data_IF_696264532155
#
_entry.id   IF_696264532155
#
_cell.length_a   1.000
_cell.length_b   1.000
_cell.length_c   1.000
_cell.angle_alpha   90.00
_cell.angle_beta   90.00
_cell.angle_gamma   90.00
#
_symmetry.space_group_name_H-M   'P 1'
#
loop_
_entity.id
_entity.type
_entity.pdbx_description
1 polymer ?
2 non-polymer ?
3 non-polymer ?
4 non-polymer ?
5 water ?
#
# COMPACT_ATOMS: atom_id res chain seq x y z
N UNK A 4 -18.78 22.71 11.22
CA UNK A 4 -17.61 23.21 12.00
C UNK A 4 -16.35 22.38 11.77
N UNK A 5 -15.23 22.93 12.18
CA UNK A 5 -13.92 22.35 11.93
C UNK A 5 -13.74 21.02 12.66
N UNK A 6 -12.72 20.27 12.23
CA UNK A 6 -12.41 18.97 12.81
C UNK A 6 -10.91 18.83 12.91
N UNK A 7 -10.45 18.26 14.02
CA UNK A 7 -9.07 17.79 14.13
C UNK A 7 -9.07 16.42 14.77
N UNK A 8 -7.95 15.71 14.64
CA UNK A 8 -7.83 14.34 15.13
C UNK A 8 -6.68 14.22 16.13
N UNK A 9 -6.82 13.28 17.06
CA UNK A 9 -5.71 12.84 17.90
C UNK A 9 -5.53 11.35 17.64
N UNK A 10 -4.31 10.94 17.30
CA UNK A 10 -4.01 9.54 17.05
C UNK A 10 -3.03 9.05 18.12
N UNK A 11 -3.40 8.03 18.88
CA UNK A 11 -2.51 7.43 19.88
C UNK A 11 -1.61 6.41 19.21
N UNK A 12 -0.31 6.62 19.31
CA UNK A 12 0.67 5.82 18.58
C UNK A 12 1.99 5.63 19.32
N UNK A 13 1.95 5.67 20.65
CA UNK A 13 3.17 5.64 21.49
C UNK A 13 3.61 4.24 21.92
N UNK A 14 2.74 3.24 21.76
CA UNK A 14 3.00 1.89 22.25
C UNK A 14 4.24 1.21 21.68
N UNK A 15 4.88 0.40 22.51
CA UNK A 15 6.07 -0.37 22.11
C UNK A 15 5.75 -1.54 21.19
N UNK A 16 4.60 -2.17 21.38
CA UNK A 16 4.26 -3.38 20.63
C UNK A 16 5.25 -4.50 20.92
N UNK A 17 5.45 -4.78 22.22
CA UNK A 17 6.41 -5.78 22.67
C UNK A 17 6.16 -7.16 22.05
N UNK A 18 4.89 -7.53 21.86
CA UNK A 18 4.56 -8.86 21.36
C UNK A 18 4.68 -8.98 19.84
N UNK A 19 5.09 -7.89 19.18
CA UNK A 19 5.57 -7.96 17.80
C UNK A 19 6.99 -8.53 17.73
N UNK A 20 7.72 -8.45 18.84
CA UNK A 20 9.12 -8.90 18.93
C UNK A 20 9.95 -8.31 17.79
N UNK A 21 9.91 -6.99 17.70
CA UNK A 21 10.46 -6.24 16.58
C UNK A 21 11.25 -5.04 17.08
N UNK A 22 12.18 -4.58 16.25
CA UNK A 22 12.88 -3.32 16.50
C UNK A 22 12.03 -2.12 16.08
N UNK A 23 10.97 -2.37 15.29
CA UNK A 23 10.04 -1.31 14.91
C UNK A 23 9.09 -1.00 16.06
N UNK A 24 8.63 0.26 16.16
CA UNK A 24 7.51 0.53 17.06
C UNK A 24 6.21 -0.04 16.49
N UNK A 25 5.24 -0.21 17.37
CA UNK A 25 4.01 -0.96 17.06
C UNK A 25 3.32 -0.49 15.78
N UNK A 26 3.16 0.81 15.60
CA UNK A 26 2.30 1.33 14.54
C UNK A 26 2.97 1.43 13.17
N UNK A 27 4.27 1.13 13.09
CA UNK A 27 4.98 1.21 11.80
C UNK A 27 4.87 -0.10 11.01
N UNK A 28 4.41 -1.17 11.65
CA UNK A 28 4.14 -2.43 10.93
C UNK A 28 3.02 -2.18 9.93
N UNK A 29 3.13 -2.81 8.78
CA UNK A 29 2.29 -2.44 7.65
C UNK A 29 1.06 -3.31 7.47
N UNK A 30 0.03 -2.70 6.91
CA UNK A 30 -1.12 -3.37 6.31
C UNK A 30 -1.18 -2.89 4.85
N UNK A 31 -1.30 -3.81 3.90
CA UNK A 31 -1.28 -3.49 2.47
C UNK A 31 -0.11 -2.59 2.09
N UNK A 32 1.07 -2.86 2.67
CA UNK A 32 2.29 -2.11 2.34
C UNK A 32 2.41 -0.72 2.96
N UNK A 33 1.47 -0.35 3.82
CA UNK A 33 1.39 0.98 4.39
C UNK A 33 1.33 0.88 5.92
N UNK A 34 2.20 1.63 6.64
CA UNK A 34 2.21 1.53 8.11
C UNK A 34 0.82 1.71 8.70
N UNK A 35 0.49 0.98 9.77
CA UNK A 35 -0.85 1.09 10.40
C UNK A 35 -1.26 2.55 10.68
N UNK A 36 -0.35 3.32 11.27
CA UNK A 36 -0.65 4.71 11.62
C UNK A 36 -0.90 5.57 10.40
N UNK A 37 -0.27 5.23 9.27
CA UNK A 37 -0.48 5.98 8.03
C UNK A 37 -1.89 5.74 7.49
N UNK A 38 -2.42 4.53 7.65
CA UNK A 38 -3.84 4.29 7.35
C UNK A 38 -4.71 5.29 8.13
N UNK A 39 -4.45 5.41 9.42
CA UNK A 39 -5.25 6.27 10.29
C UNK A 39 -5.05 7.76 9.95
N UNK A 40 -3.80 8.18 9.75
CA UNK A 40 -3.50 9.55 9.31
C UNK A 40 -4.28 9.89 8.03
N UNK A 41 -4.23 9.01 7.04
CA UNK A 41 -4.95 9.21 5.77
C UNK A 41 -6.45 9.32 5.96
N UNK A 42 -7.01 8.41 6.76
CA UNK A 42 -8.45 8.47 7.07
C UNK A 42 -8.81 9.82 7.70
N UNK A 43 -8.02 10.26 8.67
CA UNK A 43 -8.23 11.54 9.33
C UNK A 43 -8.22 12.69 8.31
N UNK A 44 -7.29 12.64 7.36
CA UNK A 44 -7.20 13.63 6.30
C UNK A 44 -8.44 13.56 5.37
N UNK A 45 -8.83 12.35 4.95
CA UNK A 45 -10.07 12.15 4.14
C UNK A 45 -11.31 12.78 4.80
N UNK A 46 -11.38 12.70 6.13
CA UNK A 46 -12.43 13.33 6.92
C UNK A 46 -12.35 14.86 6.92
N UNK A 47 -11.23 15.41 6.46
CA UNK A 47 -11.03 16.84 6.42
C UNK A 47 -10.47 17.41 7.70
N UNK A 48 -9.70 16.60 8.43
CA UNK A 48 -9.07 17.05 9.67
C UNK A 48 -8.15 18.22 9.38
N UNK A 49 -8.24 19.26 10.19
CA UNK A 49 -7.41 20.44 10.03
C UNK A 49 -6.04 20.21 10.64
N UNK A 50 -6.02 19.70 11.88
CA UNK A 50 -4.79 19.27 12.54
C UNK A 50 -4.87 17.78 12.84
N UNK A 51 -3.72 17.13 12.93
CA UNK A 51 -3.64 15.74 13.32
C UNK A 51 -2.57 15.67 14.38
N UNK A 52 -2.99 15.48 15.62
CA UNK A 52 -2.09 15.43 16.74
C UNK A 52 -1.69 13.97 16.95
N UNK A 53 -0.42 13.68 16.69
CA UNK A 53 0.09 12.32 16.79
C UNK A 53 0.82 12.14 18.11
N UNK A 54 0.23 11.36 19.00
CA UNK A 54 0.87 11.04 20.26
C UNK A 54 1.84 9.88 20.03
N UNK A 55 3.13 10.12 20.20
CA UNK A 55 4.15 9.13 19.93
C UNK A 55 5.11 9.03 21.11
N UNK A 56 5.97 8.02 21.11
CA UNK A 56 6.83 7.73 22.25
C UNK A 56 7.89 6.70 21.94
N UNK A 57 7.54 5.43 22.11
CA UNK A 57 8.46 4.34 21.78
C UNK A 57 8.82 4.34 20.30
N UNK A 58 10.09 4.05 20.00
CA UNK A 58 10.59 4.11 18.63
C UNK A 58 10.42 5.48 18.03
N UNK A 59 10.58 6.53 18.85
CA UNK A 59 10.32 7.90 18.42
C UNK A 59 11.19 8.31 17.25
N UNK A 60 12.47 7.92 17.29
CA UNK A 60 13.42 8.21 16.20
C UNK A 60 12.98 7.61 14.87
N UNK A 61 12.50 6.37 14.91
CA UNK A 61 12.04 5.67 13.71
C UNK A 61 10.70 6.21 13.23
N UNK A 62 9.84 6.64 14.17
CA UNK A 62 8.58 7.29 13.81
C UNK A 62 8.89 8.55 12.98
N UNK A 63 9.82 9.35 13.47
CA UNK A 63 10.17 10.60 12.80
C UNK A 63 10.73 10.37 11.39
N UNK A 64 11.61 9.37 11.26
CA UNK A 64 12.22 9.08 9.95
C UNK A 64 11.21 8.50 8.96
N UNK A 65 10.37 7.57 9.42
CA UNK A 65 9.40 6.89 8.56
C UNK A 65 8.19 7.76 8.18
N UNK A 66 7.86 8.72 9.03
CA UNK A 66 6.67 9.55 8.83
C UNK A 66 7.05 11.02 8.65
N UNK A 67 8.29 11.28 8.24
CA UNK A 67 8.84 12.65 8.21
C UNK A 67 8.01 13.62 7.36
N UNK A 68 7.37 13.13 6.31
CA UNK A 68 6.57 14.00 5.44
C UNK A 68 5.07 14.07 5.81
N UNK A 69 4.68 13.49 6.94
CA UNK A 69 3.27 13.54 7.35
C UNK A 69 2.95 14.90 7.96
N UNK A 70 1.78 15.42 7.63
CA UNK A 70 1.31 16.69 8.21
C UNK A 70 0.63 16.41 9.55
N UNK A 71 1.48 16.21 10.56
CA UNK A 71 1.02 15.88 11.91
C UNK A 71 1.73 16.76 12.91
N UNK A 72 1.11 16.95 14.07
CA UNK A 72 1.71 17.62 15.21
C UNK A 72 2.36 16.56 16.10
N UNK A 73 3.67 16.69 16.32
CA UNK A 73 4.44 15.66 17.04
C UNK A 73 4.41 15.86 18.56
N UNK A 74 3.47 15.18 19.22
CA UNK A 74 3.29 15.28 20.66
C UNK A 74 3.93 14.07 21.35
N UNK A 75 5.08 14.29 22.00
CA UNK A 75 5.82 13.20 22.65
C UNK A 75 5.25 12.85 24.02
N UNK A 76 5.00 11.56 24.22
CA UNK A 76 4.56 11.00 25.50
C UNK A 76 5.77 10.37 26.18
N UNK A 77 6.05 10.76 27.42
CA UNK A 77 7.18 10.22 28.18
C UNK A 77 6.77 9.12 29.18
N UNK A 78 5.48 8.97 29.43
CA UNK A 78 4.99 7.96 30.38
C UNK A 78 3.55 7.55 30.09
N UNK A 79 3.26 6.26 30.32
CA UNK A 79 1.93 5.73 30.13
C UNK A 79 1.09 5.97 31.39
N UNK A 80 0.10 6.85 31.26
CA UNK A 80 -0.85 7.13 32.34
C UNK A 80 -2.29 7.10 31.81
N UNK A 81 -2.51 6.29 30.78
CA UNK A 81 -3.84 6.05 30.24
C UNK A 81 -4.21 6.94 29.07
N UNK A 82 -5.35 6.64 28.45
CA UNK A 82 -5.78 7.32 27.23
C UNK A 82 -6.15 8.80 27.46
N UNK A 83 -6.76 9.10 28.61
CA UNK A 83 -7.12 10.49 28.94
C UNK A 83 -5.87 11.37 29.12
N UNK A 84 -4.84 10.82 29.76
CA UNK A 84 -3.58 11.55 29.91
C UNK A 84 -2.87 11.77 28.58
N UNK A 85 -2.88 10.75 27.72
CA UNK A 85 -2.29 10.86 26.39
C UNK A 85 -2.94 11.98 25.59
N UNK A 86 -4.27 11.92 25.49
CA UNK A 86 -5.05 12.92 24.78
C UNK A 86 -4.88 14.33 25.37
N UNK A 87 -4.70 14.42 26.70
CA UNK A 87 -4.52 15.72 27.34
C UNK A 87 -3.21 16.40 26.93
N UNK A 88 -2.20 15.62 26.55
CA UNK A 88 -0.97 16.21 26.02
C UNK A 88 -1.21 17.00 24.72
N UNK A 89 -2.23 16.61 23.97
CA UNK A 89 -2.60 17.29 22.72
C UNK A 89 -3.60 18.42 22.93
N UNK A 90 -4.33 18.36 24.05
CA UNK A 90 -5.47 19.24 24.32
C UNK A 90 -5.19 20.76 24.31
N UNK A 91 -3.98 21.19 24.72
CA UNK A 91 -3.68 22.62 24.59
C UNK A 91 -3.75 23.14 23.15
N UNK A 92 -3.64 22.26 22.16
CA UNK A 92 -3.70 22.63 20.75
C UNK A 92 -5.10 22.46 20.13
N UNK A 93 -6.06 21.97 20.92
CA UNK A 93 -7.44 21.91 20.45
C UNK A 93 -8.02 23.32 20.42
N UNK A 94 -8.77 23.62 19.36
CA UNK A 94 -9.57 24.84 19.30
C UNK A 94 -10.90 24.59 20.02
N UNK A 95 -11.32 25.56 20.83
CA UNK A 95 -12.55 25.38 21.62
C UNK A 95 -13.74 24.99 20.77
N UNK A 96 -13.84 25.55 19.56
CA UNK A 96 -15.00 25.36 18.70
C UNK A 96 -14.83 24.40 17.53
N UNK A 97 -13.81 23.54 17.58
CA UNK A 97 -13.68 22.46 16.59
C UNK A 97 -14.04 21.14 17.26
N UNK A 98 -14.54 20.20 16.46
CA UNK A 98 -14.66 18.82 16.91
C UNK A 98 -13.28 18.16 16.95
N UNK A 99 -13.12 17.22 17.88
CA UNK A 99 -11.93 16.39 17.99
C UNK A 99 -12.35 14.93 17.95
N UNK A 100 -11.78 14.16 17.03
CA UNK A 100 -12.00 12.72 16.96
C UNK A 100 -10.76 12.00 17.49
N UNK A 101 -10.96 11.04 18.39
CA UNK A 101 -9.86 10.28 18.97
C UNK A 101 -9.73 8.92 18.27
N UNK A 102 -8.51 8.60 17.84
CA UNK A 102 -8.24 7.41 17.05
C UNK A 102 -6.98 6.73 17.54
N UNK A 103 -6.77 5.49 17.09
CA UNK A 103 -5.67 4.65 17.58
C UNK A 103 -4.80 4.17 16.42
N UNK A 104 -3.48 4.39 16.54
CA UNK A 104 -2.54 4.13 15.46
C UNK A 104 -2.36 2.65 15.14
N UNK A 105 -2.75 1.79 16.09
CA UNK A 105 -2.70 0.33 15.94
C UNK A 105 -4.07 -0.28 15.63
N UNK A 106 -5.04 0.55 15.27
CA UNK A 106 -6.36 0.11 14.82
C UNK A 106 -6.58 0.72 13.45
N UNK A 107 -5.95 0.14 12.42
CA UNK A 107 -5.80 0.83 11.13
C UNK A 107 -7.00 0.83 10.21
N UNK A 108 -7.99 -0.03 10.45
CA UNK A 108 -9.08 -0.25 9.49
C UNK A 108 -10.32 0.62 9.72
N UNK A 109 -10.25 1.55 10.67
CA UNK A 109 -11.36 2.49 10.90
C UNK A 109 -11.64 3.30 9.63
N UNK A 110 -12.90 3.34 9.18
CA UNK A 110 -13.26 3.97 7.91
C UNK A 110 -13.78 5.41 8.05
N UNK A 111 -13.54 6.19 7.01
CA UNK A 111 -14.08 7.55 6.90
C UNK A 111 -15.58 7.54 7.09
N UNK A 112 -16.25 6.61 6.41
CA UNK A 112 -17.72 6.51 6.43
C UNK A 112 -18.26 6.32 7.84
N UNK A 113 -17.73 5.34 8.58
CA UNK A 113 -18.12 5.15 9.98
C UNK A 113 -17.90 6.41 10.80
N UNK A 114 -16.78 7.10 10.56
CA UNK A 114 -16.44 8.30 11.32
C UNK A 114 -17.32 9.51 10.96
N UNK A 115 -17.76 9.61 9.71
CA UNK A 115 -18.73 10.62 9.30
C UNK A 115 -20.04 10.45 10.08
N UNK A 116 -20.54 9.22 10.15
CA UNK A 116 -21.74 8.89 10.92
C UNK A 116 -21.58 9.29 12.38
N UNK A 117 -20.44 8.92 12.97
CA UNK A 117 -20.11 9.26 14.35
C UNK A 117 -20.14 10.77 14.58
N UNK A 118 -19.44 11.51 13.73
CA UNK A 118 -19.38 12.96 13.83
C UNK A 118 -20.76 13.63 13.68
N UNK A 119 -21.58 13.12 12.75
CA UNK A 119 -22.94 13.66 12.58
C UNK A 119 -23.83 13.42 13.81
N UNK A 120 -23.64 12.29 14.49
CA UNK A 120 -24.44 11.93 15.66
C UNK A 120 -24.07 12.71 16.93
N UNK A 121 -22.93 13.41 16.93
CA UNK A 121 -22.50 14.15 18.11
C UNK A 121 -23.46 15.32 18.39
N UNK A 122 -24.12 15.30 19.56
CA UNK A 122 -25.02 16.39 19.92
C UNK A 122 -24.23 17.58 20.45
N UNK A 123 -24.75 18.78 20.25
CA UNK A 123 -24.03 20.00 20.64
C UNK A 123 -23.58 19.93 22.09
N UNK A 124 -22.32 20.32 22.34
CA UNK A 124 -21.67 20.21 23.66
C UNK A 124 -21.66 18.79 24.26
N UNK A 125 -21.97 17.79 23.43
CA UNK A 125 -22.00 16.41 23.88
C UNK A 125 -20.88 15.59 23.27
N UNK A 126 -21.00 14.26 23.40
CA UNK A 126 -20.03 13.31 22.89
C UNK A 126 -20.72 12.32 21.94
N UNK A 127 -20.04 11.99 20.84
CA UNK A 127 -20.46 10.86 20.01
C UNK A 127 -19.47 9.72 20.30
N UNK A 128 -19.97 8.59 20.77
CA UNK A 128 -19.14 7.44 21.13
C UNK A 128 -19.34 6.31 20.12
N UNK A 129 -18.24 5.73 19.64
CA UNK A 129 -18.31 4.59 18.74
C UNK A 129 -18.40 3.30 19.54
N UNK A 130 -19.43 2.51 19.26
CA UNK A 130 -19.65 1.25 19.95
C UNK A 130 -19.77 0.12 18.95
N UNK A 131 -19.73 -1.12 19.47
CA UNK A 131 -19.86 -2.31 18.63
C UNK A 131 -20.48 -3.45 19.45
N UNK A 132 -21.31 -4.26 18.80
CA UNK A 132 -21.92 -5.44 19.43
C UNK A 132 -21.04 -6.67 19.24
N UNK A 133 -20.76 -7.39 20.32
CA UNK A 133 -20.01 -8.64 20.28
C UNK A 133 -20.87 -9.78 20.83
N UNK A 134 -20.76 -10.96 20.23
CA UNK A 134 -21.45 -12.15 20.73
C UNK A 134 -20.93 -12.52 22.11
N UNK A 135 -19.61 -12.46 22.25
CA UNK A 135 -18.94 -12.65 23.53
C UNK A 135 -18.20 -11.36 23.92
N UNK A 136 -18.89 -10.47 24.67
CA UNK A 136 -18.31 -9.18 25.07
C UNK A 136 -17.36 -9.26 26.28
N UNK A 137 -16.98 -10.46 26.70
CA UNK A 137 -16.15 -10.65 27.88
C UNK A 137 -14.84 -9.87 27.77
N UNK A 138 -14.58 -9.04 28.77
CA UNK A 138 -13.34 -8.27 28.85
C UNK A 138 -13.42 -6.87 28.28
N UNK A 139 -14.55 -6.51 27.66
CA UNK A 139 -14.75 -5.19 27.08
C UNK A 139 -15.70 -4.35 27.93
N UNK A 140 -15.54 -3.03 27.87
CA UNK A 140 -16.37 -2.10 28.64
C UNK A 140 -17.79 -2.05 28.12
N UNK A 141 -18.74 -2.44 28.96
CA UNK A 141 -20.15 -2.52 28.55
C UNK A 141 -20.74 -1.12 28.48
N UNK A 142 -21.53 -0.86 27.43
CA UNK A 142 -22.23 0.40 27.28
C UNK A 142 -23.55 0.34 28.05
N UNK A 143 -23.68 1.20 29.04
CA UNK A 143 -24.89 1.30 29.84
C UNK A 143 -25.75 2.46 29.33
N UNK A 144 -26.94 2.14 28.85
CA UNK A 144 -27.90 3.16 28.42
C UNK A 144 -29.02 3.29 29.44
N UNK A 145 -29.49 4.52 29.65
CA UNK A 145 -30.70 4.79 30.42
C UNK A 145 -31.65 5.58 29.55
N UNK A 146 -32.88 5.07 29.41
CA UNK A 146 -33.76 5.40 28.29
C UNK A 146 -33.08 4.90 27.01
N UNK A 147 -32.72 5.82 26.10
CA UNK A 147 -31.89 5.47 24.94
C UNK A 147 -30.61 6.29 24.90
N UNK A 148 -30.19 6.80 26.06
CA UNK A 148 -29.00 7.63 26.17
C UNK A 148 -27.88 6.85 26.87
N UNK A 149 -26.66 7.00 26.40
CA UNK A 149 -25.51 6.36 27.04
C UNK A 149 -25.11 7.16 28.27
N UNK A 150 -25.04 6.50 29.41
CA UNK A 150 -24.75 7.16 30.69
C UNK A 150 -23.39 6.77 31.26
N UNK A 151 -22.95 5.55 30.99
CA UNK A 151 -21.66 5.08 31.50
C UNK A 151 -21.07 3.96 30.64
N UNK A 152 -19.81 3.64 30.90
CA UNK A 152 -19.14 2.49 30.33
C UNK A 152 -18.63 1.67 31.50
N UNK A 153 -19.18 0.48 31.71
CA UNK A 153 -18.83 -0.36 32.86
C UNK A 153 -17.84 -1.47 32.48
N UNK A 154 -16.67 -1.45 33.12
CA UNK A 154 -15.58 -2.38 32.81
C UNK A 154 -15.88 -3.79 33.32
N UNK A 155 -15.32 -4.78 32.65
CA UNK A 155 -15.61 -6.20 32.92
C UNK A 155 -15.63 -6.54 34.40
N UNK A 156 -14.58 -6.11 35.12
CA UNK A 156 -14.42 -6.48 36.52
C UNK A 156 -15.41 -5.77 37.46
N UNK A 157 -16.01 -4.68 36.97
CA UNK A 157 -17.00 -3.92 37.74
C UNK A 157 -18.43 -4.35 37.46
N UNK A 158 -18.68 -4.96 36.29
CA UNK A 158 -20.05 -5.23 35.84
C UNK A 158 -20.75 -6.30 36.68
N UNK A 159 -22.04 -6.10 36.93
CA UNK A 159 -22.88 -7.11 37.58
C UNK A 159 -23.43 -8.11 36.56
N UNK A 160 -24.04 -9.18 37.05
CA UNK A 160 -24.57 -10.26 36.22
C UNK A 160 -25.43 -9.75 35.05
N UNK A 161 -26.29 -8.78 35.33
CA UNK A 161 -27.17 -8.17 34.32
C UNK A 161 -26.37 -7.34 33.30
N UNK A 162 -25.33 -6.66 33.77
CA UNK A 162 -24.48 -5.84 32.91
C UNK A 162 -23.55 -6.69 32.02
N UNK A 163 -23.10 -7.83 32.54
CA UNK A 163 -22.25 -8.75 31.78
C UNK A 163 -22.95 -9.32 30.54
N UNK A 164 -24.28 -9.35 30.55
CA UNK A 164 -25.07 -9.77 29.39
C UNK A 164 -25.18 -8.72 28.29
N UNK A 165 -24.78 -7.48 28.58
CA UNK A 165 -24.81 -6.43 27.57
C UNK A 165 -23.77 -6.75 26.49
N UNK A 166 -24.21 -6.77 25.24
CA UNK A 166 -23.36 -7.14 24.09
C UNK A 166 -22.68 -5.92 23.46
N UNK A 167 -23.27 -4.74 23.66
CA UNK A 167 -22.72 -3.49 23.14
C UNK A 167 -21.55 -3.01 24.01
N UNK A 168 -20.39 -2.86 23.37
CA UNK A 168 -19.17 -2.48 24.07
C UNK A 168 -18.50 -1.21 23.53
N UNK A 169 -17.59 -0.68 24.32
CA UNK A 169 -16.81 0.52 24.00
C UNK A 169 -15.63 0.18 23.06
N UNK A 170 -15.48 0.96 22.00
CA UNK A 170 -14.37 0.82 21.07
C UNK A 170 -13.21 1.79 21.37
N UNK A 171 -13.49 2.84 22.14
CA UNK A 171 -12.49 3.85 22.48
C UNK A 171 -12.52 5.08 21.58
N UNK A 172 -13.18 4.98 20.44
CA UNK A 172 -13.26 6.08 19.49
C UNK A 172 -14.45 6.97 19.85
N UNK A 173 -14.19 8.26 19.92
CA UNK A 173 -15.21 9.24 20.33
C UNK A 173 -14.95 10.60 19.69
N UNK A 174 -16.02 11.39 19.60
CA UNK A 174 -15.94 12.77 19.14
C UNK A 174 -16.58 13.71 20.16
N UNK A 175 -15.89 14.80 20.47
CA UNK A 175 -16.44 15.92 21.26
C UNK A 175 -15.77 17.20 20.81
N UNK A 176 -16.28 18.35 21.25
CA UNK A 176 -15.63 19.63 20.93
C UNK A 176 -14.40 19.87 21.82
N UNK A 177 -13.50 20.73 21.36
CA UNK A 177 -12.24 20.99 22.05
C UNK A 177 -12.39 21.57 23.44
N UNK A 178 -13.30 22.53 23.60
CA UNK A 178 -13.57 23.12 24.92
C UNK A 178 -13.97 22.04 25.92
N UNK A 179 -14.94 21.21 25.52
CA UNK A 179 -15.40 20.10 26.37
C UNK A 179 -14.28 19.11 26.70
N UNK A 180 -13.40 18.82 25.74
CA UNK A 180 -12.24 17.96 26.00
C UNK A 180 -11.31 18.56 27.05
N UNK A 181 -10.96 19.84 26.90
CA UNK A 181 -10.05 20.49 27.85
C UNK A 181 -10.63 20.48 29.27
N UNK A 182 -11.93 20.75 29.37
CA UNK A 182 -12.68 20.78 30.63
C UNK A 182 -12.72 19.41 31.31
N UNK A 183 -13.28 18.42 30.60
CA UNK A 183 -13.48 17.07 31.16
C UNK A 183 -12.19 16.30 31.41
N UNK A 184 -11.21 16.44 30.53
CA UNK A 184 -9.91 15.76 30.70
C UNK A 184 -9.21 16.17 32.00
N UNK A 185 -9.41 17.42 32.40
CA UNK A 185 -8.86 17.96 33.64
C UNK A 185 -9.53 17.37 34.88
N UNK A 186 -10.79 16.93 34.73
CA UNK A 186 -11.55 16.30 35.82
C UNK A 186 -11.35 14.78 35.91
N UNK A 187 -10.63 14.17 34.97
CA UNK A 187 -10.39 12.73 35.00
C UNK A 187 -9.38 12.40 36.09
N UNK A 188 -9.68 11.40 36.91
CA UNK A 188 -8.78 10.93 37.96
C UNK A 188 -8.17 9.58 37.65
N UNK A 189 -7.21 9.15 38.45
CA UNK A 189 -6.55 7.87 38.23
C UNK A 189 -6.57 6.93 39.45
N UNK A 190 -7.60 7.07 40.28
CA UNK A 190 -7.72 6.23 41.49
C UNK A 190 -8.32 4.88 41.11
N UNK A 191 -7.50 4.02 40.51
CA UNK A 191 -7.91 2.70 40.04
C UNK A 191 -6.73 1.74 40.06
N UNK A 192 -6.99 0.45 39.80
CA UNK A 192 -5.97 -0.59 39.92
C UNK A 192 -4.74 -0.40 39.00
N UNK A 193 -4.92 0.26 37.86
CA UNK A 193 -3.79 0.58 36.96
C UNK A 193 -3.15 1.94 37.27
N UNK A 194 -3.86 2.79 38.02
CA UNK A 194 -3.37 4.13 38.31
C UNK A 194 -3.32 5.01 37.07
N UNK A 195 -4.28 4.84 36.18
CA UNK A 195 -4.27 5.52 34.88
C UNK A 195 -5.51 6.40 34.73
N UNK A 196 -5.36 7.47 33.96
CA UNK A 196 -6.46 8.35 33.64
C UNK A 196 -7.15 7.79 32.41
N UNK A 197 -8.43 7.45 32.56
CA UNK A 197 -9.18 6.78 31.51
C UNK A 197 -10.11 7.71 30.76
N UNK A 198 -10.09 7.59 29.44
CA UNK A 198 -10.90 8.40 28.56
C UNK A 198 -12.38 8.03 28.70
N UNK A 199 -12.64 6.79 29.12
CA UNK A 199 -14.01 6.31 29.33
C UNK A 199 -14.81 7.15 30.32
N UNK A 200 -14.12 7.78 31.28
CA UNK A 200 -14.76 8.65 32.27
C UNK A 200 -15.43 9.90 31.69
N UNK A 201 -15.07 10.29 30.47
CA UNK A 201 -15.71 11.44 29.83
C UNK A 201 -17.21 11.23 29.59
N UNK A 202 -17.63 9.97 29.51
CA UNK A 202 -19.05 9.65 29.32
C UNK A 202 -19.85 10.03 30.56
N UNK A 203 -19.31 9.70 31.73
CA UNK A 203 -19.94 10.05 33.00
C UNK A 203 -19.98 11.57 33.15
N UNK A 204 -18.81 12.18 33.02
CA UNK A 204 -18.62 13.63 33.18
C UNK A 204 -19.54 14.44 32.27
N UNK A 205 -19.78 13.95 31.07
CA UNK A 205 -20.69 14.62 30.13
C UNK A 205 -22.12 14.62 30.68
N UNK A 206 -22.60 13.43 31.06
CA UNK A 206 -23.93 13.29 31.68
C UNK A 206 -24.06 14.11 32.97
N UNK A 207 -23.00 14.14 33.78
CA UNK A 207 -22.90 15.02 34.93
C UNK A 207 -23.26 16.48 34.61
N UNK A 208 -22.83 16.99 33.45
CA UNK A 208 -23.11 18.37 33.06
C UNK A 208 -24.35 18.49 32.19
N UNK A 209 -25.29 17.56 32.30
CA UNK A 209 -26.49 17.52 31.47
C UNK A 209 -26.18 17.63 29.96
N UNK A 210 -25.03 17.07 29.54
CA UNK A 210 -24.69 16.97 28.13
C UNK A 210 -24.99 15.55 27.66
N UNK A 211 -25.44 15.45 26.42
CA UNK A 211 -25.86 14.17 25.85
C UNK A 211 -24.67 13.39 25.28
N UNK A 212 -24.66 12.08 25.50
CA UNK A 212 -23.69 11.17 24.89
C UNK A 212 -24.43 10.18 23.98
N UNK A 213 -24.25 10.32 22.67
CA UNK A 213 -24.92 9.48 21.69
C UNK A 213 -23.98 8.38 21.20
N UNK A 214 -24.54 7.19 20.95
CA UNK A 214 -23.75 6.04 20.48
C UNK A 214 -24.03 5.76 19.02
N UNK A 215 -22.95 5.47 18.29
CA UNK A 215 -23.03 5.02 16.91
C UNK A 215 -22.30 3.67 16.83
N UNK A 216 -22.89 2.72 16.13
CA UNK A 216 -22.30 1.39 16.03
C UNK A 216 -21.44 1.28 14.77
N UNK A 217 -20.26 0.68 14.91
CA UNK A 217 -19.37 0.42 13.78
C UNK A 217 -20.01 -0.61 12.84
N UNK A 218 -19.67 -0.54 11.55
CA UNK A 218 -20.16 -1.51 10.57
C UNK A 218 -19.58 -2.89 10.90
N UNK A 219 -18.26 -2.97 10.90
CA UNK A 219 -17.55 -4.21 11.13
C UNK A 219 -16.65 -4.05 12.35
N UNK A 220 -16.58 -5.09 13.18
CA UNK A 220 -15.70 -5.10 14.36
C UNK A 220 -14.24 -4.91 13.96
N UNK A 221 -13.87 -5.32 12.75
CA UNK A 221 -12.48 -5.17 12.30
C UNK A 221 -12.04 -3.70 12.18
N UNK A 222 -13.00 -2.79 12.09
CA UNK A 222 -12.70 -1.36 12.09
C UNK A 222 -12.11 -0.84 13.40
N UNK A 223 -12.38 -1.56 14.49
CA UNK A 223 -11.99 -1.12 15.82
C UNK A 223 -11.01 -2.08 16.51
N UNK A 224 -10.68 -3.18 15.83
CA UNK A 224 -9.68 -4.13 16.33
C UNK A 224 -8.29 -3.54 16.21
N UNK A 225 -7.48 -3.72 17.26
CA UNK A 225 -6.08 -3.35 17.22
C UNK A 225 -5.20 -4.57 17.00
N UNK A 226 -4.04 -4.37 16.39
CA UNK A 226 -3.09 -5.47 16.19
C UNK A 226 -2.01 -5.41 17.25
N UNK A 227 -2.00 -6.39 18.15
CA UNK A 227 -1.00 -6.48 19.23
C UNK A 227 0.18 -7.40 18.92
N UNK A 228 0.03 -8.23 17.90
CA UNK A 228 1.10 -9.11 17.46
C UNK A 228 0.91 -9.41 15.96
N UNK A 229 1.83 -10.17 15.37
CA UNK A 229 1.81 -10.40 13.90
C UNK A 229 0.64 -11.28 13.47
N UNK A 230 0.17 -12.16 14.36
CA UNK A 230 -0.99 -13.02 14.05
C UNK A 230 -2.24 -12.17 13.83
N UNK A 231 -2.47 -11.24 14.75
CA UNK A 231 -3.57 -10.30 14.68
C UNK A 231 -3.42 -9.35 13.49
N UNK A 232 -2.20 -8.90 13.22
CA UNK A 232 -1.90 -8.10 12.04
C UNK A 232 -2.27 -8.85 10.74
N UNK A 233 -1.88 -10.12 10.66
CA UNK A 233 -2.20 -10.96 9.48
C UNK A 233 -3.71 -11.07 9.25
N UNK A 234 -4.46 -11.14 10.34
CA UNK A 234 -5.91 -11.20 10.27
C UNK A 234 -6.46 -9.89 9.74
N UNK A 235 -5.91 -8.77 10.19
CA UNK A 235 -6.33 -7.47 9.65
C UNK A 235 -5.98 -7.34 8.15
N UNK A 236 -4.78 -7.80 7.80
CA UNK A 236 -4.32 -7.81 6.39
C UNK A 236 -5.30 -8.58 5.51
N UNK A 237 -5.64 -9.80 5.91
CA UNK A 237 -6.57 -10.63 5.13
C UNK A 237 -7.97 -10.02 5.01
N UNK A 238 -8.51 -9.49 6.10
CA UNK A 238 -9.81 -8.80 6.05
C UNK A 238 -9.76 -7.60 5.10
N UNK A 239 -8.66 -6.85 5.15
CA UNK A 239 -8.52 -5.64 4.33
C UNK A 239 -8.42 -5.99 2.85
N UNK A 240 -7.60 -7.00 2.54
CA UNK A 240 -7.44 -7.46 1.17
C UNK A 240 -8.76 -8.02 0.61
N UNK A 241 -9.50 -8.77 1.41
CA UNK A 241 -10.80 -9.27 0.97
C UNK A 241 -11.76 -8.13 0.65
N UNK A 242 -11.76 -7.11 1.50
CA UNK A 242 -12.57 -5.93 1.31
C UNK A 242 -12.19 -5.20 0.02
N UNK A 243 -10.88 -4.99 -0.20
CA UNK A 243 -10.37 -4.40 -1.45
C UNK A 243 -10.79 -5.20 -2.68
N UNK A 244 -10.58 -6.51 -2.60
CA UNK A 244 -10.93 -7.42 -3.69
C UNK A 244 -12.43 -7.38 -4.01
N UNK A 245 -13.26 -7.39 -2.97
CA UNK A 245 -14.72 -7.32 -3.14
C UNK A 245 -15.17 -6.05 -3.85
N UNK A 246 -14.57 -4.92 -3.47
CA UNK A 246 -14.88 -3.66 -4.11
C UNK A 246 -14.58 -3.68 -5.61
N UNK A 247 -13.40 -4.19 -5.95
CA UNK A 247 -12.97 -4.30 -7.33
C UNK A 247 -13.86 -5.28 -8.12
N UNK A 248 -14.22 -6.39 -7.50
CA UNK A 248 -15.14 -7.35 -8.11
C UNK A 248 -16.48 -6.69 -8.42
N UNK A 249 -17.04 -5.95 -7.46
CA UNK A 249 -18.32 -5.26 -7.70
C UNK A 249 -18.21 -4.13 -8.75
N UNK A 250 -17.04 -3.52 -8.88
CA UNK A 250 -16.77 -2.57 -9.99
C UNK A 250 -16.59 -3.25 -11.36
N UNK A 251 -16.51 -4.57 -11.37
CA UNK A 251 -16.43 -5.34 -12.62
C UNK A 251 -15.04 -5.84 -13.01
N UNK A 252 -14.09 -5.84 -12.07
CA UNK A 252 -12.79 -6.45 -12.32
C UNK A 252 -12.94 -7.95 -12.09
N UNK A 253 -12.60 -8.77 -13.08
CA UNK A 253 -12.65 -10.22 -12.87
C UNK A 253 -11.39 -10.66 -12.15
N UNK A 254 -11.53 -10.92 -10.85
CA UNK A 254 -10.43 -11.46 -10.04
C UNK A 254 -10.79 -12.92 -9.79
N UNK A 255 -10.02 -13.84 -10.37
CA UNK A 255 -10.38 -15.25 -10.41
C UNK A 255 -10.52 -15.87 -9.02
N UNK A 256 -9.62 -15.51 -8.11
CA UNK A 256 -9.73 -15.88 -6.70
C UNK A 256 -9.37 -14.68 -5.84
N UNK A 257 -10.38 -14.05 -5.20
CA UNK A 257 -10.06 -12.88 -4.36
C UNK A 257 -9.24 -13.22 -3.11
N UNK A 258 -9.24 -14.48 -2.67
CA UNK A 258 -8.39 -14.90 -1.54
C UNK A 258 -6.92 -15.02 -1.96
N UNK A 259 -6.66 -15.01 -3.25
CA UNK A 259 -5.29 -15.05 -3.76
C UNK A 259 -5.01 -13.83 -4.61
N UNK A 260 -5.30 -12.67 -4.04
CA UNK A 260 -5.09 -11.40 -4.71
C UNK A 260 -4.64 -10.38 -3.68
N UNK A 261 -3.65 -9.58 -4.03
CA UNK A 261 -3.12 -8.58 -3.12
C UNK A 261 -2.97 -7.23 -3.82
N UNK A 262 -3.55 -6.20 -3.20
CA UNK A 262 -3.40 -4.83 -3.63
C UNK A 262 -2.73 -4.06 -2.49
N UNK A 263 -1.55 -3.50 -2.78
CA UNK A 263 -0.76 -2.77 -1.80
C UNK A 263 -0.46 -1.39 -2.36
N UNK A 264 -1.51 -0.56 -2.40
CA UNK A 264 -1.46 0.77 -3.00
C UNK A 264 -2.79 1.09 -3.65
N UNK A 265 -2.75 1.61 -4.87
CA UNK A 265 -3.98 2.01 -5.56
C UNK A 265 -4.05 1.41 -6.97
N UNK A 266 -5.25 1.01 -7.37
CA UNK A 266 -5.48 0.46 -8.69
C UNK A 266 -6.58 1.26 -9.39
N UNK A 267 -6.27 1.78 -10.57
CA UNK A 267 -7.25 2.35 -11.49
C UNK A 267 -7.42 1.33 -12.61
N UNK A 268 -8.67 1.04 -12.99
CA UNK A 268 -8.94 -0.01 -13.98
C UNK A 268 -9.97 0.39 -15.04
N UNK A 269 -9.85 -0.20 -16.22
CA UNK A 269 -10.88 -0.10 -17.26
C UNK A 269 -11.92 -1.19 -17.06
N UNK A 270 -12.69 -1.44 -18.11
CA UNK A 270 -13.66 -2.54 -18.12
C UNK A 270 -13.02 -3.85 -18.61
N UNK A 271 -13.62 -4.97 -18.19
CA UNK A 271 -13.27 -6.33 -18.63
C UNK A 271 -11.81 -6.69 -18.35
N UNK A 272 -11.30 -6.17 -17.23
CA UNK A 272 -9.96 -6.51 -16.78
C UNK A 272 -10.01 -7.87 -16.09
N UNK A 273 -9.09 -8.76 -16.44
CA UNK A 273 -9.00 -10.10 -15.86
C UNK A 273 -7.69 -10.29 -15.13
N UNK A 274 -7.77 -10.71 -13.87
CA UNK A 274 -6.62 -10.94 -13.02
C UNK A 274 -6.64 -12.35 -12.46
N UNK A 275 -5.70 -13.18 -12.90
CA UNK A 275 -5.63 -14.59 -12.46
C UNK A 275 -5.07 -14.67 -11.03
N UNK A 276 -5.02 -15.89 -10.48
CA UNK A 276 -4.63 -16.12 -9.10
C UNK A 276 -3.16 -15.76 -8.81
N UNK A 277 -2.92 -15.31 -7.58
CA UNK A 277 -1.59 -14.95 -7.06
C UNK A 277 -0.94 -13.79 -7.78
N UNK A 278 -1.71 -12.74 -8.04
CA UNK A 278 -1.16 -11.49 -8.54
C UNK A 278 -1.03 -10.49 -7.39
N UNK A 279 0.03 -9.69 -7.45
CA UNK A 279 0.31 -8.67 -6.46
C UNK A 279 0.45 -7.34 -7.18
N UNK A 280 -0.35 -6.38 -6.75
CA UNK A 280 -0.39 -5.03 -7.32
C UNK A 280 0.13 -4.09 -6.26
N UNK A 281 1.23 -3.38 -6.53
CA UNK A 281 1.85 -2.50 -5.54
C UNK A 281 1.99 -1.06 -6.03
N UNK A 282 1.93 -0.11 -5.12
CA UNK A 282 2.07 1.31 -5.46
C UNK A 282 0.90 1.75 -6.32
N UNK A 283 1.17 2.62 -7.28
CA UNK A 283 0.12 3.18 -8.13
C UNK A 283 0.10 2.47 -9.46
N UNK A 284 -0.97 1.72 -9.70
CA UNK A 284 -1.07 0.92 -10.92
C UNK A 284 -2.32 1.31 -11.69
N UNK A 285 -2.15 1.53 -12.99
CA UNK A 285 -3.25 1.83 -13.90
C UNK A 285 -3.33 0.77 -14.98
N UNK A 286 -4.49 0.13 -15.09
CA UNK A 286 -4.76 -0.87 -16.12
C UNK A 286 -5.88 -0.37 -17.04
N UNK A 287 -5.64 -0.39 -18.35
CA UNK A 287 -6.66 0.00 -19.32
C UNK A 287 -7.75 -1.05 -19.50
N UNK A 288 -8.56 -0.91 -20.54
CA UNK A 288 -9.62 -1.88 -20.85
C UNK A 288 -9.05 -3.22 -21.34
N UNK A 289 -9.72 -4.30 -20.96
CA UNK A 289 -9.42 -5.66 -21.44
C UNK A 289 -7.97 -6.11 -21.17
N UNK A 290 -7.35 -5.56 -20.14
CA UNK A 290 -6.04 -6.04 -19.72
C UNK A 290 -6.21 -7.43 -19.07
N UNK A 291 -5.35 -8.36 -19.46
CA UNK A 291 -5.33 -9.69 -18.88
C UNK A 291 -4.00 -9.90 -18.16
N UNK A 292 -4.08 -10.20 -16.86
CA UNK A 292 -2.89 -10.49 -16.07
C UNK A 292 -2.88 -11.96 -15.65
N UNK A 293 -1.85 -12.69 -16.09
CA UNK A 293 -1.73 -14.12 -15.81
C UNK A 293 -1.25 -14.39 -14.39
N UNK A 294 -1.23 -15.67 -14.02
CA UNK A 294 -0.91 -16.08 -12.66
C UNK A 294 0.51 -15.68 -12.24
N UNK A 295 0.66 -15.28 -10.98
CA UNK A 295 1.97 -15.06 -10.39
C UNK A 295 2.62 -13.73 -10.69
N UNK A 296 1.94 -12.84 -11.39
CA UNK A 296 2.56 -11.57 -11.77
C UNK A 296 2.64 -10.56 -10.64
N UNK A 297 3.66 -9.70 -10.73
CA UNK A 297 3.86 -8.61 -9.78
C UNK A 297 4.02 -7.30 -10.56
N UNK A 298 3.10 -6.38 -10.29
CA UNK A 298 3.10 -5.06 -10.91
C UNK A 298 3.24 -3.98 -9.83
N UNK A 299 4.31 -3.22 -9.89
CA UNK A 299 4.55 -2.14 -8.94
C UNK A 299 4.77 -0.83 -9.69
N UNK A 300 3.90 0.15 -9.45
CA UNK A 300 3.99 1.45 -10.14
C UNK A 300 4.09 1.32 -11.65
N UNK A 301 3.02 0.82 -12.28
CA UNK A 301 2.99 0.64 -13.72
C UNK A 301 1.73 1.21 -14.35
N UNK A 302 1.84 1.60 -15.62
CA UNK A 302 0.70 1.98 -16.44
C UNK A 302 0.62 0.98 -17.60
N UNK A 303 -0.50 0.28 -17.71
CA UNK A 303 -0.71 -0.74 -18.71
C UNK A 303 -1.89 -0.31 -19.59
N UNK A 304 -1.65 -0.19 -20.89
CA UNK A 304 -2.66 0.27 -21.84
C UNK A 304 -3.72 -0.76 -22.17
N UNK A 305 -4.73 -0.35 -22.94
CA UNK A 305 -5.82 -1.25 -23.35
C UNK A 305 -5.31 -2.51 -24.03
N UNK A 306 -5.98 -3.63 -23.79
CA UNK A 306 -5.79 -4.85 -24.58
C UNK A 306 -4.42 -5.53 -24.41
N UNK A 307 -3.70 -5.19 -23.35
CA UNK A 307 -2.42 -5.81 -23.05
C UNK A 307 -2.63 -7.13 -22.30
N UNK A 308 -1.90 -8.17 -22.71
CA UNK A 308 -1.86 -9.42 -21.99
C UNK A 308 -0.49 -9.60 -21.33
N UNK A 309 -0.49 -9.78 -20.01
CA UNK A 309 0.72 -10.08 -19.25
C UNK A 309 0.61 -11.53 -18.83
N UNK A 310 1.49 -12.36 -19.35
CA UNK A 310 1.42 -13.80 -19.13
C UNK A 310 2.13 -14.16 -17.82
N UNK A 311 2.01 -15.42 -17.38
CA UNK A 311 2.43 -15.76 -16.02
C UNK A 311 3.88 -15.45 -15.61
N UNK A 312 4.06 -15.17 -14.32
CA UNK A 312 5.38 -15.03 -13.72
C UNK A 312 6.19 -13.93 -14.39
N UNK A 313 5.53 -12.79 -14.58
CA UNK A 313 6.18 -11.56 -15.04
C UNK A 313 6.23 -10.56 -13.88
N UNK A 314 7.35 -9.84 -13.79
CA UNK A 314 7.59 -8.89 -12.70
C UNK A 314 7.88 -7.54 -13.37
N UNK A 315 7.03 -6.55 -13.09
CA UNK A 315 7.12 -5.23 -13.69
C UNK A 315 7.19 -4.14 -12.61
N UNK A 316 8.07 -3.16 -12.78
CA UNK A 316 8.18 -2.03 -11.86
C UNK A 316 8.55 -0.75 -12.56
N UNK A 317 7.91 0.36 -12.17
CA UNK A 317 8.18 1.70 -12.71
C UNK A 317 8.29 1.66 -14.24
N UNK A 318 7.26 1.08 -14.85
CA UNK A 318 7.23 0.82 -16.28
C UNK A 318 5.93 1.27 -16.92
N UNK A 319 5.99 1.48 -18.23
CA UNK A 319 4.83 1.88 -19.03
C UNK A 319 4.72 0.91 -20.22
N UNK A 320 3.50 0.41 -20.45
CA UNK A 320 3.25 -0.57 -21.52
C UNK A 320 2.10 -0.09 -22.40
N UNK A 321 2.37 0.07 -23.69
CA UNK A 321 1.39 0.59 -24.63
C UNK A 321 0.35 -0.44 -25.03
N UNK A 322 -0.71 0.01 -25.67
CA UNK A 322 -1.84 -0.85 -25.99
C UNK A 322 -1.48 -2.02 -26.88
N UNK A 323 -2.17 -3.14 -26.66
CA UNK A 323 -2.02 -4.36 -27.45
C UNK A 323 -0.63 -5.01 -27.33
N UNK A 324 0.18 -4.57 -26.38
CA UNK A 324 1.46 -5.20 -26.10
C UNK A 324 1.26 -6.59 -25.48
N UNK A 325 2.28 -7.43 -25.60
CA UNK A 325 2.27 -8.78 -25.06
C UNK A 325 3.54 -9.00 -24.26
N UNK A 326 3.37 -9.28 -22.96
CA UNK A 326 4.48 -9.47 -22.06
C UNK A 326 4.41 -10.85 -21.44
N UNK A 327 5.55 -11.54 -21.39
CA UNK A 327 5.67 -12.76 -20.61
C UNK A 327 5.44 -14.01 -21.44
N UNK A 328 5.49 -15.18 -20.80
CA UNK A 328 5.75 -15.40 -19.37
C UNK A 328 7.22 -15.18 -19.02
N UNK A 329 7.52 -15.04 -17.74
CA UNK A 329 8.90 -14.94 -17.23
C UNK A 329 9.62 -13.69 -17.77
N UNK A 330 8.88 -12.58 -17.86
CA UNK A 330 9.45 -11.30 -18.28
C UNK A 330 9.74 -10.43 -17.08
N UNK A 331 10.82 -9.66 -17.17
CA UNK A 331 11.22 -8.72 -16.14
C UNK A 331 11.36 -7.33 -16.74
N UNK A 332 10.48 -6.41 -16.32
CA UNK A 332 10.59 -5.00 -16.66
C UNK A 332 11.03 -4.27 -15.39
N UNK A 333 12.22 -3.69 -15.45
CA UNK A 333 12.80 -2.95 -14.33
C UNK A 333 12.53 -1.45 -14.52
N UNK A 334 12.87 -0.62 -13.51
CA UNK A 334 12.45 0.78 -13.64
C UNK A 334 12.92 1.48 -14.92
N UNK A 335 12.01 2.24 -15.51
CA UNK A 335 12.29 3.00 -16.71
C UNK A 335 12.08 2.23 -18.00
N UNK A 336 11.48 1.04 -17.92
CA UNK A 336 11.13 0.31 -19.14
C UNK A 336 9.89 0.97 -19.73
N UNK A 337 9.97 1.37 -21.00
CA UNK A 337 8.83 1.95 -21.71
C UNK A 337 8.59 1.18 -23.02
N UNK A 338 7.49 0.44 -23.06
CA UNK A 338 7.15 -0.36 -24.23
C UNK A 338 6.02 0.29 -24.99
N UNK A 339 6.24 0.55 -26.28
CA UNK A 339 5.22 1.14 -27.12
C UNK A 339 4.13 0.13 -27.43
N UNK A 340 3.09 0.59 -28.11
CA UNK A 340 1.99 -0.24 -28.54
C UNK A 340 2.45 -1.41 -29.40
N UNK A 341 1.78 -2.56 -29.23
CA UNK A 341 1.97 -3.72 -30.11
C UNK A 341 3.39 -4.31 -30.01
N UNK A 342 4.07 -4.09 -28.89
CA UNK A 342 5.38 -4.68 -28.65
C UNK A 342 5.25 -6.10 -28.08
N UNK A 343 6.37 -6.84 -28.13
CA UNK A 343 6.41 -8.21 -27.64
C UNK A 343 7.66 -8.46 -26.82
N UNK A 344 7.48 -8.81 -25.55
CA UNK A 344 8.58 -9.12 -24.66
C UNK A 344 8.34 -10.53 -24.12
N UNK A 345 9.31 -11.43 -24.32
CA UNK A 345 9.10 -12.87 -24.08
C UNK A 345 9.84 -13.40 -22.87
N UNK A 346 9.95 -14.72 -22.80
CA UNK A 346 10.49 -15.37 -21.62
C UNK A 346 11.98 -15.14 -21.41
N UNK A 347 12.34 -15.00 -20.13
CA UNK A 347 13.73 -14.84 -19.72
C UNK A 347 14.33 -13.60 -20.37
N UNK A 348 13.54 -12.53 -20.40
CA UNK A 348 13.96 -11.25 -20.96
C UNK A 348 13.89 -10.19 -19.87
N UNK A 349 14.93 -9.38 -19.79
CA UNK A 349 15.06 -8.32 -18.81
C UNK A 349 15.23 -7.00 -19.57
N UNK A 350 14.33 -6.04 -19.33
CA UNK A 350 14.40 -4.71 -19.92
C UNK A 350 14.56 -3.68 -18.80
N UNK A 351 15.63 -2.89 -18.85
CA UNK A 351 15.89 -1.85 -17.83
C UNK A 351 16.13 -0.50 -18.46
N UNK A 352 15.42 0.52 -17.99
CA UNK A 352 15.64 1.91 -18.39
C UNK A 352 15.86 2.04 -19.90
N UNK A 353 14.89 1.52 -20.66
CA UNK A 353 14.95 1.49 -22.11
C UNK A 353 13.59 1.75 -22.72
N UNK A 354 13.59 2.33 -23.90
CA UNK A 354 12.38 2.56 -24.67
C UNK A 354 12.39 1.61 -25.85
N UNK A 355 11.25 0.98 -26.09
CA UNK A 355 11.10 0.00 -27.17
C UNK A 355 9.91 0.42 -28.04
N UNK A 356 10.21 0.75 -29.31
CA UNK A 356 9.21 1.32 -30.21
C UNK A 356 8.18 0.34 -30.76
N UNK A 357 7.16 0.90 -31.39
CA UNK A 357 5.97 0.17 -31.82
C UNK A 357 6.29 -1.07 -32.65
N UNK A 358 5.67 -2.18 -32.28
CA UNK A 358 5.77 -3.41 -33.07
C UNK A 358 7.04 -4.20 -32.89
N UNK A 359 7.97 -3.72 -32.06
CA UNK A 359 9.26 -4.39 -31.89
C UNK A 359 9.13 -5.65 -31.02
N UNK A 360 10.04 -6.60 -31.24
CA UNK A 360 10.00 -7.83 -30.48
C UNK A 360 11.32 -8.19 -29.85
N UNK A 361 11.23 -8.56 -28.57
CA UNK A 361 12.36 -8.99 -27.74
C UNK A 361 11.89 -10.26 -27.00
N UNK A 362 12.02 -11.40 -27.66
CA UNK A 362 11.29 -12.60 -27.26
C UNK A 362 12.00 -13.71 -26.47
N UNK A 363 13.32 -13.66 -26.35
CA UNK A 363 14.04 -14.71 -25.62
C UNK A 363 15.39 -14.30 -25.06
N UNK A 364 15.58 -14.58 -23.77
CA UNK A 364 16.92 -14.76 -23.21
C UNK A 364 17.80 -13.54 -23.49
N UNK A 365 17.27 -12.37 -23.17
CA UNK A 365 17.86 -11.11 -23.61
C UNK A 365 17.88 -10.10 -22.49
N UNK A 366 18.96 -9.32 -22.44
CA UNK A 366 19.06 -8.14 -21.59
C UNK A 366 19.21 -6.89 -22.45
N UNK A 367 18.25 -5.99 -22.29
CA UNK A 367 18.31 -4.65 -22.86
C UNK A 367 18.27 -3.61 -21.72
N UNK A 368 19.37 -2.86 -21.57
CA UNK A 368 19.47 -1.80 -20.59
C UNK A 368 19.98 -0.48 -21.17
N UNK A 369 19.46 0.63 -20.67
CA UNK A 369 19.90 1.96 -21.08
C UNK A 369 19.89 2.14 -22.59
N UNK A 370 18.78 1.73 -23.20
CA UNK A 370 18.71 1.65 -24.63
C UNK A 370 17.47 2.35 -25.17
N UNK A 371 17.59 2.79 -26.42
CA UNK A 371 16.45 3.22 -27.18
C UNK A 371 16.38 2.31 -28.40
N UNK A 372 15.26 1.62 -28.54
CA UNK A 372 15.03 0.73 -29.66
C UNK A 372 13.82 1.27 -30.41
N UNK A 373 13.94 1.39 -31.73
CA UNK A 373 12.88 1.99 -32.55
C UNK A 373 11.72 1.06 -32.83
N UNK A 374 10.96 1.40 -33.88
CA UNK A 374 9.77 0.65 -34.26
C UNK A 374 10.11 -0.51 -35.19
N UNK A 375 9.35 -1.60 -35.05
CA UNK A 375 9.47 -2.80 -35.89
C UNK A 375 10.87 -3.39 -35.96
N UNK A 376 11.55 -3.43 -34.82
CA UNK A 376 12.84 -4.12 -34.73
C UNK A 376 12.65 -5.56 -34.31
N UNK A 377 13.61 -6.39 -34.71
CA UNK A 377 13.66 -7.79 -34.29
C UNK A 377 14.93 -8.00 -33.46
N UNK A 378 14.75 -8.09 -32.15
CA UNK A 378 15.85 -8.29 -31.22
C UNK A 378 15.93 -9.79 -30.91
N UNK A 379 16.89 -10.46 -31.54
CA UNK A 379 16.98 -11.92 -31.49
C UNK A 379 17.30 -12.44 -30.09
N UNK A 380 17.13 -13.76 -29.93
CA UNK A 380 17.44 -14.46 -28.71
C UNK A 380 18.91 -14.25 -28.29
N UNK A 381 19.15 -14.12 -26.98
CA UNK A 381 20.52 -14.05 -26.47
C UNK A 381 21.24 -12.73 -26.69
N UNK A 382 20.53 -11.70 -27.11
CA UNK A 382 21.13 -10.38 -27.33
C UNK A 382 21.38 -9.70 -25.98
N UNK A 383 22.55 -9.08 -25.85
CA UNK A 383 22.90 -8.43 -24.60
C UNK A 383 23.46 -7.04 -24.89
N UNK A 384 22.90 -6.03 -24.23
CA UNK A 384 23.51 -4.70 -24.23
C UNK A 384 24.47 -4.63 -23.03
N UNK A 385 25.72 -4.25 -23.27
CA UNK A 385 26.73 -4.18 -22.21
C UNK A 385 27.63 -2.94 -22.32
N UNK A 386 28.49 -2.79 -21.32
CA UNK A 386 29.43 -1.66 -21.22
C UNK A 386 30.87 -2.15 -21.17
N UNK A 387 31.80 -1.23 -21.41
CA UNK A 387 33.20 -1.47 -21.12
C UNK A 387 33.41 -1.45 -19.62
N UNK A 388 34.45 -2.14 -19.18
CA UNK A 388 34.86 -2.10 -17.79
C UNK A 388 35.26 -0.65 -17.46
N UNK A 389 34.75 -0.11 -16.37
CA UNK A 389 35.11 1.24 -15.98
C UNK A 389 34.02 1.99 -15.26
N UNK A 390 33.69 3.17 -15.76
CA UNK A 390 32.70 4.02 -15.08
C UNK A 390 31.31 3.82 -15.69
N UNK A 391 30.59 4.94 -15.90
CA UNK A 391 29.14 4.93 -16.04
C UNK A 391 28.60 4.04 -17.12
N UNK A 392 27.27 3.88 -17.12
CA UNK A 392 26.55 2.96 -17.98
C UNK A 392 25.91 3.71 -19.16
N UNK A 393 26.57 3.60 -20.31
CA UNK A 393 26.26 4.41 -21.48
C UNK A 393 25.15 3.77 -22.33
N UNK A 394 24.71 4.50 -23.35
CA UNK A 394 23.48 4.15 -24.07
C UNK A 394 23.71 3.45 -25.41
N UNK A 395 22.79 2.54 -25.72
CA UNK A 395 22.71 1.86 -27.01
C UNK A 395 21.49 2.42 -27.76
N UNK A 396 21.70 2.96 -28.95
CA UNK A 396 20.59 3.51 -29.74
C UNK A 396 20.39 2.64 -30.96
N UNK A 397 19.21 2.04 -31.07
CA UNK A 397 18.84 1.22 -32.23
C UNK A 397 17.65 1.89 -32.91
N UNK A 398 17.77 2.13 -34.22
CA UNK A 398 16.73 2.81 -34.98
C UNK A 398 15.53 1.94 -35.31
N UNK A 399 14.80 2.36 -36.35
CA UNK A 399 13.63 1.64 -36.80
C UNK A 399 14.01 0.54 -37.76
N UNK A 400 13.22 -0.53 -37.77
CA UNK A 400 13.34 -1.60 -38.74
C UNK A 400 14.74 -2.28 -38.73
N UNK A 401 15.31 -2.44 -37.54
CA UNK A 401 16.60 -3.11 -37.40
C UNK A 401 16.43 -4.59 -37.03
N UNK A 402 17.22 -5.45 -37.67
CA UNK A 402 17.32 -6.85 -37.30
C UNK A 402 18.64 -7.07 -36.54
N UNK A 403 18.54 -7.50 -35.29
CA UNK A 403 19.69 -7.85 -34.47
C UNK A 403 19.71 -9.36 -34.27
N UNK A 404 20.68 -10.01 -34.89
CA UNK A 404 20.81 -11.47 -34.86
C UNK A 404 21.07 -12.01 -33.47
N UNK A 405 20.70 -13.27 -33.27
CA UNK A 405 20.78 -13.92 -31.99
C UNK A 405 22.21 -13.90 -31.43
N UNK A 406 22.31 -13.73 -30.12
CA UNK A 406 23.60 -13.74 -29.41
C UNK A 406 24.49 -12.52 -29.71
N UNK A 407 23.92 -11.46 -30.28
CA UNK A 407 24.69 -10.26 -30.54
C UNK A 407 24.98 -9.50 -29.23
N UNK A 408 26.22 -9.07 -29.08
CA UNK A 408 26.63 -8.22 -27.97
C UNK A 408 26.69 -6.80 -28.49
N UNK A 409 25.84 -5.93 -27.94
CA UNK A 409 25.82 -4.52 -28.32
C UNK A 409 26.58 -3.75 -27.24
N UNK A 410 27.74 -3.23 -27.59
CA UNK A 410 28.65 -2.63 -26.60
C UNK A 410 28.54 -1.11 -26.61
N UNK A 411 27.82 -0.57 -25.62
CA UNK A 411 27.58 0.89 -25.53
C UNK A 411 28.85 1.66 -25.19
N UNK A 412 28.92 2.96 -25.57
CA UNK A 412 27.93 3.68 -26.35
C UNK A 412 28.01 3.30 -27.82
N UNK A 413 26.88 3.00 -28.44
CA UNK A 413 26.86 2.62 -29.85
C UNK A 413 25.51 2.93 -30.48
N UNK A 414 25.51 3.16 -31.78
CA UNK A 414 24.30 3.47 -32.50
C UNK A 414 24.15 2.54 -33.71
N UNK A 415 22.94 2.01 -33.88
CA UNK A 415 22.61 1.23 -35.07
C UNK A 415 21.44 1.96 -35.77
N UNK A 416 21.68 2.44 -36.98
CA UNK A 416 20.73 3.29 -37.71
C UNK A 416 19.62 2.48 -38.36
N UNK A 417 18.65 3.19 -38.92
CA UNK A 417 17.46 2.58 -39.51
C UNK A 417 17.80 1.49 -40.54
N UNK A 418 17.07 0.37 -40.47
CA UNK A 418 17.17 -0.68 -41.49
C UNK A 418 18.41 -1.55 -41.53
N UNK A 419 19.27 -1.42 -40.51
CA UNK A 419 20.49 -2.22 -40.41
C UNK A 419 20.16 -3.68 -40.14
N UNK A 420 21.08 -4.55 -40.54
CA UNK A 420 20.97 -5.98 -40.26
C UNK A 420 22.26 -6.49 -39.64
N UNK A 421 22.14 -7.12 -38.47
CA UNK A 421 23.28 -7.64 -37.73
C UNK A 421 23.17 -9.15 -37.62
N UNK A 422 24.16 -9.86 -38.15
CA UNK A 422 24.17 -11.33 -38.14
C UNK A 422 24.36 -11.88 -36.74
N UNK A 423 24.02 -13.15 -36.55
CA UNK A 423 24.10 -13.79 -35.24
C UNK A 423 25.56 -13.89 -34.77
N UNK A 424 25.76 -13.81 -33.46
CA UNK A 424 27.10 -14.01 -32.89
C UNK A 424 28.05 -12.85 -33.08
N UNK A 425 27.50 -11.67 -33.35
CA UNK A 425 28.29 -10.50 -33.64
C UNK A 425 28.55 -9.68 -32.36
N UNK A 426 29.71 -9.02 -32.31
CA UNK A 426 30.03 -8.06 -31.27
C UNK A 426 30.10 -6.69 -31.93
N UNK A 427 29.15 -5.81 -31.56
CA UNK A 427 28.99 -4.50 -32.19
C UNK A 427 29.57 -3.45 -31.26
N UNK A 428 30.71 -2.90 -31.66
CA UNK A 428 31.41 -1.86 -30.91
C UNK A 428 31.43 -0.50 -31.62
N UNK A 429 31.33 -0.52 -32.94
CA UNK A 429 31.34 0.70 -33.74
C UNK A 429 29.95 0.93 -34.33
N UNK A 430 29.60 2.20 -34.58
CA UNK A 430 28.27 2.52 -35.10
C UNK A 430 27.97 1.81 -36.40
N UNK A 431 26.70 1.47 -36.59
CA UNK A 431 26.22 0.81 -37.79
C UNK A 431 25.33 1.80 -38.53
N UNK A 432 25.59 1.97 -39.82
CA UNK A 432 24.89 2.94 -40.65
C UNK A 432 23.55 2.44 -41.16
N UNK A 433 22.81 3.35 -41.78
CA UNK A 433 21.51 3.01 -42.33
C UNK A 433 21.66 1.95 -43.42
N UNK A 434 20.83 0.91 -43.35
CA UNK A 434 20.87 -0.21 -44.31
C UNK A 434 22.21 -0.95 -44.40
N UNK A 435 23.01 -0.88 -43.33
CA UNK A 435 24.27 -1.60 -43.31
C UNK A 435 24.08 -3.01 -42.76
N UNK A 436 24.62 -3.99 -43.47
CA UNK A 436 24.60 -5.37 -43.06
C UNK A 436 25.96 -5.68 -42.46
N UNK A 437 25.96 -6.20 -41.23
CA UNK A 437 27.20 -6.59 -40.55
C UNK A 437 27.08 -8.05 -40.19
N UNK A 438 27.99 -8.86 -40.71
CA UNK A 438 27.98 -10.28 -40.39
C UNK A 438 29.37 -10.71 -39.95
N UNK A 439 29.41 -11.58 -38.95
CA UNK A 439 30.66 -12.03 -38.35
C UNK A 439 31.28 -13.13 -39.20
N UNK A 440 32.54 -12.93 -39.57
CA UNK A 440 33.30 -13.93 -40.32
C UNK A 440 33.95 -14.86 -39.33
N UNK A 441 33.52 -16.11 -39.32
CA UNK A 441 34.04 -17.08 -38.34
C UNK A 441 35.14 -17.94 -38.97
N UNK A 442 36.12 -18.29 -38.14
CA UNK A 442 37.12 -19.27 -38.47
C UNK A 442 36.77 -20.54 -37.71
N UNK A 443 36.63 -21.64 -38.42
CA UNK A 443 36.30 -22.93 -37.81
C UNK A 443 37.28 -24.00 -38.27
N UNK A 444 37.63 -24.90 -37.36
CA UNK A 444 38.41 -26.07 -37.68
C UNK A 444 37.47 -27.27 -37.75
N UNK A 445 37.54 -28.00 -38.87
CA UNK A 445 36.71 -29.17 -39.11
C UNK A 445 37.60 -30.41 -39.09
N UNK A 446 37.29 -31.36 -38.20
CA UNK A 446 38.01 -32.62 -38.10
C UNK A 446 37.04 -33.75 -38.37
N UNK A 447 37.30 -34.53 -39.41
CA UNK A 447 36.42 -35.61 -39.80
C UNK A 447 36.76 -36.87 -39.02
N UNK A 448 35.77 -37.73 -38.81
CA UNK A 448 35.98 -39.01 -38.13
C UNK A 448 36.39 -38.87 -36.68
N UNK A 449 35.88 -37.85 -36.01
CA UNK A 449 36.12 -37.67 -34.59
C UNK A 449 35.11 -38.51 -33.81
N UNK A 450 35.60 -39.55 -33.17
CA UNK A 450 34.76 -40.46 -32.40
C UNK A 450 34.61 -39.89 -30.98
N UNK A 451 33.37 -39.59 -30.60
CA UNK A 451 33.09 -39.03 -29.28
C UNK A 451 33.40 -40.03 -28.17
N UNK A 452 33.83 -39.53 -26.99
CA UNK A 452 34.11 -40.41 -25.85
C UNK A 452 32.82 -40.94 -25.21
N UNK A 453 32.14 -41.84 -25.91
CA UNK A 453 30.85 -42.38 -25.45
C UNK A 453 30.78 -43.90 -25.66
X LIG B 1 -9.31 1.17 24.02
X LIG B 1 -8.71 2.23 24.83
X LIG B 1 -9.09 1.48 22.60
X LIG B 1 -8.66 -0.08 24.36
X LIG B 1 -10.75 1.09 24.28
X LIG C 1 2.23 -2.82 23.91
X LIG C 1 2.34 -1.62 23.08
X LIG C 1 3.53 -3.47 23.97
X LIG C 1 1.80 -2.46 25.26
X LIG C 1 1.23 -3.72 23.33
X LIG D 1 15.95 -2.40 -9.76
X LIG D 1 16.71 -1.44 -10.55
X LIG D 1 15.20 -3.29 -10.65
X LIG D 1 16.83 -3.22 -8.92
X LIG D 1 15.03 -1.66 -8.90
X LIG E 1 22.45 -13.46 -45.47
X LIG E 1 21.08 -13.30 -45.07
X LIG E 1 20.90 -12.06 -44.19
X LIG E 1 20.51 -12.43 -42.87
X LIG E 1 21.10 -11.57 -41.88
X LIG E 1 20.78 -12.07 -40.49
X LIG E 1 21.31 -13.39 -40.34
X LIG E 1 21.00 -13.97 -39.07
X LIG E 1 21.82 -15.25 -38.92
X LIG E 1 23.21 -14.95 -38.99
X LIG E 1 23.99 -16.11 -39.24
X LIG E 1 25.47 -15.78 -39.17
X LIG E 1 25.85 -14.95 -40.28
X LIG F 1 -0.37 2.27 19.57
X LIG F 1 -0.28 3.24 20.60
X LIG F 1 -1.36 3.19 21.48
X LIG F 1 -2.49 2.41 21.32
X LIG F 1 -3.50 2.46 22.28
X LIG F 1 -3.40 3.29 23.38
X LIG F 1 -2.26 4.06 23.52
X LIG F 1 -1.27 4.01 22.58
X LIG F 1 -0.15 4.80 22.73
X LIG F 1 -4.35 3.34 24.32
X LIG F 1 -5.42 2.56 24.12
X LIG F 1 -5.62 1.74 23.09
X LIG F 1 -4.65 1.69 22.17
X LIG F 1 -4.81 0.82 21.05
X LIG F 1 -5.99 0.07 20.87
X LIG F 1 -6.53 -0.71 21.88
X LIG F 1 -7.69 -1.43 21.68
X LIG F 1 -8.33 -1.38 20.46
X LIG F 1 -7.80 -0.62 19.46
X LIG F 1 -6.64 0.11 19.65
X LIG F 1 -9.53 -2.11 20.21
X LIG F 1 -10.51 -2.27 21.15
X LIG F 1 -10.49 -1.83 22.30
X LIG F 1 -11.68 -3.06 20.72
X LIG F 1 -11.51 -4.10 19.83
X LIG F 1 -12.62 -4.83 19.43
X LIG F 1 -13.87 -4.52 19.92
X LIG F 1 -14.02 -3.49 20.82
X LIG F 1 -12.93 -2.75 21.22
#
# INVERSE_FOLDING_TARGET
MTKKALSAVILAAGKGTRMYSDLPKVLHTIAGKPMVKHVIDTAHQLGSENIHLIYGHGGDLMRTHLANEQVNWVLQTEQLGTAHAVQQAAPFFKDNENIVVLYGDAPLITKETLEKLIEAKPENGIALLTVNLDNPTGYGRIIRENGNVVAIVEQKDANAEQLNIKEVNTGVMVSDGASFKKWLARVGNNNAQGEYYLTDLIALANQDNCQVVAVQATDVMEVEGANNRLQLAALERYFQNKQASKLLLEGVMIYDPARFDLRGTLEHGKDVEIDVNVIIEGNVKLGDRVKIGTGCVLKNVVIGNDVEIKPYSVLEDSIVGEKAAIGPFSRLRPGAELAAETHVGNFVEIKKSTVGKGSKVNHLTYVGDSEIGSNCNIGAGVITCNYDGANKFKTIIGDDVFVGSDTQLVAPVKVANGATIGAGTTITRDVGENELVITRVAQRHIQGWQRPIKKK
SO4 S O1 O2 O3 O4
SO4 S O1 O2 O3 O4
SO4 S O1 O2 O3 O4
PG4 O1 C1 C2 O2 C3 C4 O3 C5 C6 O4 C7 C8 O5
0N5 C1 O1 C2 C3 C4 C5 C6 C7 O2 N1 C8 N2 C9 N3 C10 C11 C12 C13 C14 C15 N4 C16 O3 C17 C18 C19 C20 C21 C22
#
